data_IF_416196553466
#
_entry.id   IF_416196553466
#
_cell.length_a   1.000
_cell.length_b   1.000
_cell.length_c   1.000
_cell.angle_alpha   90.00
_cell.angle_beta   90.00
_cell.angle_gamma   90.00
#
_symmetry.space_group_name_H-M   'P 1'
#
loop_
_entity.id
_entity.type
_entity.pdbx_description
1 polymer ?
#
# COMPACT_ATOMS: atom_id res chain seq x y z
N UNK A 1 -23.04 -7.41 -1.13
CA UNK A 1 -21.62 -6.14 -0.83
C UNK A 1 -20.98 -6.33 0.50
N UNK A 2 -19.46 -6.44 -0.07
CA UNK A 2 -19.27 -6.46 1.29
C UNK A 2 -19.02 -5.01 1.83
N UNK A 3 -19.79 -4.24 2.53
CA UNK A 3 -19.50 -2.70 3.16
C UNK A 3 -17.99 -2.52 3.99
N UNK A 4 -17.01 -2.42 3.13
CA UNK A 4 -15.53 -2.31 4.29
C UNK A 4 -15.59 -0.75 3.71
N UNK A 5 -16.22 0.00 4.77
CA UNK A 5 -15.72 1.08 5.55
C UNK A 5 -14.75 1.52 5.55
N UNK A 6 -13.77 0.55 6.10
CA UNK A 6 -12.21 1.09 5.89
C UNK A 6 -11.42 2.28 5.05
N UNK A 7 -10.93 3.01 5.44
CA UNK A 7 -10.30 4.19 4.85
C UNK A 7 -8.80 3.40 5.11
N UNK A 8 -8.52 2.66 5.86
CA UNK A 8 -7.30 1.97 6.24
C UNK A 8 -7.04 0.54 6.53
N UNK A 9 -6.28 -0.18 5.98
CA UNK A 9 -6.17 -1.41 6.54
C UNK A 9 -4.91 -1.72 6.79
N UNK A 10 -4.77 -2.34 7.98
CA UNK A 10 -3.78 -2.49 8.72
C UNK A 10 -2.84 -3.67 8.29
N UNK A 11 -1.19 -3.84 8.13
CA UNK A 11 -1.05 -4.48 7.47
C UNK A 11 0.32 -5.16 8.26
N UNK A 12 0.63 -4.05 9.20
CA UNK A 12 1.73 -4.88 10.35
C UNK A 12 1.70 -3.68 11.62
N UNK A 13 1.30 -4.40 12.44
CA UNK A 13 1.25 -3.51 13.77
C UNK A 13 2.41 -4.47 14.76
N UNK A 14 3.21 -3.80 14.96
CA UNK A 14 4.13 -4.47 16.11
C UNK A 14 4.98 -3.75 16.52
N UNK A 15 5.66 -3.72 17.83
CA UNK A 15 7.00 -3.22 18.57
C UNK A 15 7.02 -1.51 18.03
N UNK A 16 5.64 -1.18 18.19
CA UNK A 16 5.70 0.31 17.85
C UNK A 16 5.93 0.95 15.83
N UNK A 17 6.02 -0.19 15.35
CA UNK A 17 6.12 -0.04 14.18
C UNK A 17 4.56 -0.37 13.25
N UNK A 18 4.00 0.51 12.62
CA UNK A 18 2.97 0.73 12.47
C UNK A 18 2.54 0.76 10.47
N UNK A 19 2.32 -0.10 9.58
CA UNK A 19 2.17 -0.26 8.15
C UNK A 19 0.95 -0.63 8.19
N UNK A 20 0.54 0.37 6.79
CA UNK A 20 -0.95 0.38 6.43
C UNK A 20 -1.46 0.60 5.11
N UNK A 21 -2.56 0.38 4.55
CA UNK A 21 -2.93 0.57 3.17
C UNK A 21 -3.89 1.60 3.19
N UNK A 22 -3.60 2.52 2.85
CA UNK A 22 -4.54 4.12 2.27
C UNK A 22 -5.01 4.59 1.25
N UNK A 23 -6.03 5.40 0.71
CA UNK A 23 -6.72 5.67 -0.34
C UNK A 23 -5.81 6.53 -0.54
N UNK A 24 -5.64 7.09 -1.41
CA UNK A 24 -4.60 8.91 -1.77
C UNK A 24 -5.58 9.43 -1.56
N UNK A 25 -6.65 9.32 -1.79
CA UNK A 25 -8.11 10.31 -1.18
C UNK A 25 -8.71 9.85 0.52
N UNK A 26 -8.29 10.41 1.08
CA UNK A 26 -8.63 10.42 2.77
C UNK A 26 -9.94 10.46 2.81
N UNK A 27 -11.33 10.82 2.11
CA UNK A 27 -12.55 10.35 1.91
C UNK A 27 -13.20 9.29 1.48
N UNK A 28 -12.17 8.62 0.64
CA UNK A 28 -12.83 7.35 -0.25
C UNK A 28 -12.40 6.43 0.28
N UNK A 29 -13.42 5.33 0.64
CA UNK A 29 -13.15 3.72 1.14
C UNK A 29 -12.29 3.09 0.10
N UNK A 30 -11.63 2.05 0.53
CA UNK A 30 -10.49 1.57 0.27
C UNK A 30 -11.15 0.44 -0.57
N UNK A 31 -12.47 -0.16 -0.46
CA UNK A 31 -13.49 -0.74 -1.78
C UNK A 31 -13.52 0.03 -3.02
N UNK A 32 -13.19 1.16 -3.24
CA UNK A 32 -13.86 2.40 -4.12
C UNK A 32 -12.25 3.33 -4.71
N UNK A 33 -11.23 2.63 -4.16
CA UNK A 33 -10.12 3.29 -4.38
C UNK A 33 -9.00 2.48 -5.73
N UNK A 34 -9.07 3.77 -6.48
CA UNK A 34 -8.28 3.42 -7.75
C UNK A 34 -7.07 3.12 -7.21
N UNK A 35 -6.29 4.33 -6.63
CA UNK A 35 -5.38 4.40 -6.15
C UNK A 35 -4.94 4.11 -4.68
N UNK A 36 -3.93 2.95 -4.37
CA UNK A 36 -3.56 3.03 -2.68
C UNK A 36 -2.05 3.53 -2.62
N UNK A 37 -1.85 3.77 -1.33
CA UNK A 37 -0.60 3.77 -0.63
C UNK A 37 -0.31 3.30 0.55
N UNK A 38 0.83 2.44 0.63
CA UNK A 38 1.39 2.09 1.72
C UNK A 38 2.08 3.46 2.50
N UNK A 39 1.58 3.35 3.72
CA UNK A 39 1.73 4.43 4.74
C UNK A 39 3.01 3.60 6.15
N UNK A 40 3.71 3.95 6.39
CA UNK A 40 4.26 3.18 7.80
C UNK A 40 4.76 4.89 8.64
N UNK A 41 4.64 4.46 9.65
CA UNK A 41 5.38 5.16 11.26
C UNK A 41 5.71 3.92 12.22
N UNK A 42 6.74 4.61 12.95
CA UNK A 42 7.26 3.89 13.97
C UNK A 42 8.83 3.55 13.45
N UNK A 43 9.44 3.80 12.20
CA UNK A 43 10.64 3.84 12.39
C UNK A 43 12.08 4.60 12.60
N UNK A 44 12.92 4.30 12.73
CA UNK A 44 14.08 4.58 13.56
C UNK A 44 14.36 5.72 12.63
N UNK A 45 14.63 5.43 11.22
CA UNK A 45 14.98 6.15 10.36
C UNK A 45 14.21 5.68 8.96
N UNK A 46 14.64 7.10 8.05
CA UNK A 46 14.05 6.98 6.62
C UNK A 46 14.47 5.49 5.76
N UNK A 47 15.87 5.20 5.76
CA UNK A 47 15.91 4.07 4.98
C UNK A 47 15.49 2.62 5.51
N UNK A 48 15.25 2.74 6.96
CA UNK A 48 14.18 1.52 7.53
C UNK A 48 13.02 1.59 6.58
N UNK A 49 12.27 2.47 7.15
CA UNK A 49 10.79 2.84 6.43
C UNK A 49 11.06 2.67 5.24
N UNK A 50 12.21 3.13 4.41
CA UNK A 50 12.05 2.62 3.07
C UNK A 50 12.05 1.22 2.56
N UNK A 51 13.01 0.62 3.35
CA UNK A 51 12.92 -1.00 3.12
C UNK A 51 11.96 -1.75 3.49
N UNK A 52 11.32 -1.50 4.46
CA UNK A 52 10.12 -2.38 4.87
C UNK A 52 8.93 -1.80 4.04
N UNK A 53 8.77 -0.22 3.24
CA UNK A 53 8.21 -0.32 2.16
C UNK A 53 8.09 -0.87 1.05
N UNK A 54 9.33 -1.22 0.53
CA UNK A 54 9.77 -2.52 -0.29
C UNK A 54 9.41 -3.48 -0.32
N UNK A 55 9.34 -3.93 0.82
CA UNK A 55 9.11 -5.64 1.07
C UNK A 55 7.48 -5.54 1.29
N UNK A 56 6.61 -4.62 1.62
CA UNK A 56 5.46 -4.85 1.64
C UNK A 56 4.50 -4.21 0.15
N UNK A 57 5.35 -3.47 -0.99
CA UNK A 57 5.69 -3.26 -2.03
C UNK A 57 5.28 -4.79 -2.56
N UNK A 58 6.23 -5.35 -2.77
CA UNK A 58 6.35 -6.96 -2.74
C UNK A 58 5.18 -7.84 -2.22
N UNK A 59 4.88 -8.03 -1.29
CA UNK A 59 3.90 -8.82 -0.96
C UNK A 59 2.58 -8.47 -1.52
N UNK A 60 1.99 -7.23 -1.45
CA UNK A 60 0.93 -6.64 -2.18
C UNK A 60 1.42 -6.88 -3.73
N UNK A 61 2.03 -6.64 -4.09
CA UNK A 61 2.00 -6.92 -6.04
C UNK A 61 2.10 -8.66 -5.82
N UNK A 62 2.34 -9.30 -5.11
CA UNK A 62 2.12 -10.67 -5.28
C UNK A 62 1.10 -10.86 -5.16
N UNK A 63 -0.16 -10.41 -3.96
CA UNK A 63 -1.54 -10.27 -3.67
C UNK A 63 -2.08 -10.29 -4.97
N UNK A 64 -1.94 -8.91 -5.60
CA UNK A 64 -2.70 -8.45 -6.29
C UNK A 64 -2.93 -9.71 -7.69
N UNK A 65 -1.42 -9.98 -7.90
CA UNK A 65 -1.42 -11.03 -9.23
C UNK A 65 -2.57 -12.21 -8.65
N UNK A 66 -2.15 -12.67 -7.83
CA UNK A 66 -3.28 -13.90 -7.20
C UNK A 66 -4.61 -13.79 -7.39
N UNK A 67 -4.94 -12.60 -7.07
CA UNK A 67 -5.88 -12.24 -7.27
C UNK A 67 -6.80 -11.79 -8.64
N UNK A 68 -5.80 -12.14 -9.95
CA UNK A 68 -5.98 -11.58 -11.18
C UNK A 68 -6.10 -9.71 -11.28
N UNK A 69 -5.99 -9.01 -10.48
CA UNK A 69 -5.93 -7.88 -10.32
C UNK A 69 -4.94 -6.91 -11.31
N UNK A 70 -4.72 -6.53 -12.00
CA UNK A 70 -4.09 -5.73 -12.82
C UNK A 70 -3.93 -4.52 -11.86
N UNK A 71 -2.56 -3.95 -11.53
CA UNK A 71 -2.59 -2.60 -10.43
C UNK A 71 -1.36 -2.13 -11.30
N UNK A 72 -0.80 -0.96 -10.99
CA UNK A 72 0.47 -0.27 -11.92
C UNK A 72 1.27 -0.16 -10.17
N UNK A 73 2.15 -0.28 -10.29
CA UNK A 73 3.28 0.17 -8.95
C UNK A 73 4.08 1.28 -9.70
N UNK A 74 3.96 1.65 -10.60
CA UNK A 74 5.16 2.80 -11.00
C UNK A 74 6.55 2.29 -11.60
N UNK A 75 6.37 1.38 -12.02
CA UNK A 75 8.07 0.68 -12.27
C UNK A 75 7.54 0.45 -13.89
N UNK A 76 6.81 1.03 -14.56
CA UNK A 76 6.60 1.63 -15.91
C UNK A 76 7.07 2.97 -15.59
N UNK A 77 8.09 2.74 -15.86
CA UNK A 77 8.27 4.40 -16.54
C UNK A 77 7.83 4.29 -18.25
N UNK A 78 7.32 5.65 -18.64
CA UNK A 78 7.05 6.05 -20.16
C UNK A 78 8.72 6.03 -20.79
N UNK A 79 9.11 5.60 -21.94
CA UNK A 79 10.57 5.74 -22.29
C UNK A 79 10.11 6.94 -22.44
N UNK A 80 11.36 8.30 -22.00
CA UNK A 80 11.55 8.96 -22.23
C UNK A 80 11.50 9.38 -23.86
N UNK A 81 10.36 10.28 -24.38
CA UNK A 81 10.25 10.99 -25.41
C UNK A 81 11.14 11.84 -25.94
#
# INVERSE_FOLDING_TARGET
MLGITHREYELLNRHGTRVWLSSTDPEQPLSDATSLVIRGEGFANAAEASGEGEVWRDVISRALARLHLAADFGDRRPPAA
#
